data_IF_145789672399
#
_entry.id   IF_145789672399
#
_cell.length_a   1.000
_cell.length_b   1.000
_cell.length_c   1.000
_cell.angle_alpha   90.00
_cell.angle_beta   90.00
_cell.angle_gamma   90.00
#
_symmetry.space_group_name_H-M   'P 1'
#
loop_
_entity.id
_entity.type
_entity.pdbx_description
1 polymer ?
#
# COMPACT_ATOMS: atom_id res chain seq x y z
N UNK A 1 19.39 -1.04 -9.24
CA UNK A 1 18.01 -0.29 -10.56
C UNK A 1 18.40 -0.09 -11.84
N UNK A 2 18.17 -0.85 -12.76
CA UNK A 2 18.62 -0.61 -14.45
C UNK A 2 17.41 1.07 -14.93
N UNK A 3 18.26 1.95 -15.46
CA UNK A 3 17.25 3.08 -15.69
C UNK A 3 17.12 2.95 -17.03
N UNK A 4 15.81 3.28 -17.13
CA UNK A 4 14.85 3.70 -18.13
C UNK A 4 13.53 4.12 -18.37
N UNK A 5 13.04 5.12 -17.74
CA UNK A 5 11.76 5.61 -17.65
C UNK A 5 10.41 4.95 -16.09
N UNK A 6 11.33 5.11 -15.21
CA UNK A 6 10.81 4.59 -14.28
C UNK A 6 9.60 5.34 -13.47
N UNK A 7 8.06 5.21 -13.75
CA UNK A 7 7.32 5.59 -13.02
C UNK A 7 7.84 6.03 -11.31
N UNK A 8 7.70 7.14 -10.51
CA UNK A 8 7.60 7.71 -9.43
C UNK A 8 7.24 6.78 -8.20
N UNK A 9 7.10 5.44 -8.22
CA UNK A 9 6.33 4.48 -7.34
C UNK A 9 7.36 4.05 -5.97
N UNK A 10 8.92 3.89 -6.68
CA UNK A 10 9.82 3.17 -5.51
C UNK A 10 9.95 4.31 -4.14
N UNK A 11 9.74 5.04 -4.46
CA UNK A 11 9.83 6.69 -3.16
C UNK A 11 8.89 6.18 -2.06
N UNK A 12 7.71 5.82 -2.77
CA UNK A 12 6.53 5.74 -1.46
C UNK A 12 6.45 5.15 -0.80
N UNK A 13 6.14 5.25 0.14
CA UNK A 13 5.60 4.17 1.10
C UNK A 13 4.07 3.92 0.92
N UNK A 14 3.74 2.53 0.51
CA UNK A 14 2.58 2.56 0.56
C UNK A 14 2.16 2.01 1.74
N UNK A 15 0.96 2.39 2.19
CA UNK A 15 0.73 1.61 3.38
C UNK A 15 -0.88 1.56 3.35
N UNK A 16 -1.05 -0.42 3.73
CA UNK A 16 -2.51 -0.64 3.64
C UNK A 16 -3.03 -0.78 4.69
N UNK A 17 -5.04 -0.44 5.10
CA UNK A 17 -5.84 -0.74 6.09
C UNK A 17 -6.60 -1.45 5.77
N UNK A 18 -6.65 -2.92 6.82
CA UNK A 18 -7.81 -3.59 6.67
C UNK A 18 -8.45 -3.81 7.88
N UNK A 19 -9.66 -4.24 7.86
CA UNK A 19 -10.53 -4.89 9.01
C UNK A 19 -11.78 -3.34 9.02
N UNK A 20 -12.48 -3.19 10.18
CA UNK A 20 -13.56 -2.71 11.16
C UNK A 20 -13.02 -1.30 11.65
N UNK A 21 -13.08 -0.33 10.52
CA UNK A 21 -12.66 1.23 11.06
C UNK A 21 -11.55 1.43 10.12
N UNK A 22 -11.10 0.52 9.27
CA UNK A 22 -9.88 0.68 7.94
C UNK A 22 -9.72 2.20 7.70
N UNK A 23 -11.12 3.10 6.97
CA UNK A 23 -11.36 4.27 6.70
C UNK A 23 -10.89 5.51 7.85
N UNK A 24 -11.58 5.39 8.77
CA UNK A 24 -11.02 5.97 9.74
C UNK A 24 -9.82 6.08 10.49
N UNK A 25 -8.94 5.57 10.29
CA UNK A 25 -7.43 5.35 10.78
C UNK A 25 -6.93 5.48 9.58
N UNK A 26 -6.97 5.37 8.71
CA UNK A 26 -6.51 5.24 7.21
C UNK A 26 -6.61 7.10 6.86
N UNK A 27 -7.91 7.63 7.04
CA UNK A 27 -8.08 9.35 7.03
C UNK A 27 -7.10 10.01 8.05
N UNK A 28 -7.36 9.54 9.13
CA UNK A 28 -6.61 10.00 10.27
C UNK A 28 -5.12 10.22 10.42
N UNK A 29 -4.72 8.59 9.73
CA UNK A 29 -3.13 8.60 9.85
C UNK A 29 -2.95 9.35 8.72
N UNK A 30 -3.18 9.53 7.31
CA UNK A 30 -2.98 10.42 6.50
C UNK A 30 -2.42 11.96 6.62
N UNK A 31 -3.88 12.31 7.32
CA UNK A 31 -3.60 13.87 8.10
C UNK A 31 -2.23 13.65 8.60
N UNK A 32 -2.16 12.73 9.92
CA UNK A 32 -1.60 12.91 10.89
C UNK A 32 0.24 12.58 10.01
N UNK A 33 0.44 12.00 9.29
CA UNK A 33 1.64 11.81 8.21
C UNK A 33 2.07 13.61 7.73
N UNK A 34 0.85 14.14 7.42
CA UNK A 34 0.99 15.42 6.55
C UNK A 34 0.96 16.09 7.82
N UNK A 35 0.58 16.49 8.76
CA UNK A 35 0.55 17.28 10.13
C UNK A 35 2.29 17.06 9.96
N UNK A 36 3.04 16.12 9.98
CA UNK A 36 4.53 15.96 10.37
C UNK A 36 5.11 16.10 9.90
N UNK A 37 4.54 16.87 8.51
CA UNK A 37 5.90 17.40 7.51
C UNK A 37 5.54 16.68 6.08
N UNK A 38 5.23 15.11 5.91
CA UNK A 38 5.16 14.28 4.65
C UNK A 38 4.59 14.58 3.86
N UNK A 39 4.51 14.31 2.37
CA UNK A 39 3.96 14.87 1.73
C UNK A 39 3.10 13.39 0.62
N UNK A 40 1.82 13.81 1.84
CA UNK A 40 0.68 12.31 1.70
C UNK A 40 -0.24 12.33 0.48
N UNK A 41 -0.70 10.89 -0.29
CA UNK A 41 -1.73 10.99 -0.67
C UNK A 41 -2.36 9.69 0.29
N UNK A 42 -4.06 9.60 0.03
CA UNK A 42 -5.28 8.62 0.73
C UNK A 42 -5.66 7.95 -0.77
N UNK A 43 -5.61 6.68 -1.20
CA UNK A 43 -6.30 6.08 -2.04
C UNK A 43 -7.28 5.93 -1.33
N UNK A 44 -8.61 5.53 -1.94
CA UNK A 44 -9.90 4.40 -1.03
C UNK A 44 -10.13 3.50 -2.61
N UNK A 45 -9.84 2.37 -2.56
CA UNK A 45 -10.34 1.38 -2.98
C UNK A 45 -11.34 0.61 -2.77
N UNK A 46 -12.01 0.98 -1.83
CA UNK A 46 -13.62 0.11 -1.23
C UNK A 46 -14.45 1.21 -2.80
N UNK A 47 -14.71 0.34 -3.70
CA UNK A 47 -15.13 0.67 -5.08
C UNK A 47 -16.81 0.60 -5.04
N UNK A 48 -17.37 -0.42 -3.47
CA UNK A 48 -18.42 -0.96 -3.30
C UNK A 48 -19.07 -0.43 -2.34
N UNK A 49 -18.25 0.42 -1.79
CA UNK A 49 -18.85 1.58 -0.30
C UNK A 49 -18.17 2.26 -0.13
N UNK A 50 -17.38 3.31 -0.92
CA UNK A 50 -16.14 4.62 -0.81
C UNK A 50 -16.40 5.41 0.30
N UNK A 51 -15.90 5.14 1.59
CA UNK A 51 -15.96 6.14 2.50
C UNK A 51 -15.48 7.43 2.36
N UNK A 52 -14.17 7.34 1.98
CA UNK A 52 -13.55 8.68 2.01
C UNK A 52 -14.34 9.94 1.33
N UNK A 53 -15.25 9.94 0.72
CA UNK A 53 -15.99 11.02 0.22
C UNK A 53 -16.94 11.45 1.22
N UNK A 54 -17.17 10.72 2.11
CA UNK A 54 -18.22 11.13 3.63
C UNK A 54 -17.47 11.76 4.39
N UNK A 55 -15.96 11.24 4.57
CA UNK A 55 -15.07 11.33 5.94
C UNK A 55 -14.39 12.85 5.72
N UNK A 56 -14.18 12.89 4.28
CA UNK A 56 -13.30 14.52 4.18
C UNK A 56 -14.36 15.26 3.09
N UNK A 57 -14.31 16.54 3.72
CA UNK A 57 -15.42 17.39 2.56
C UNK A 57 -14.83 18.74 2.74
N UNK A 58 -13.91 18.56 1.34
CA UNK A 58 -12.90 19.51 0.15
C UNK A 58 -14.05 20.77 -0.26
N UNK A 59 -13.40 21.77 0.07
CA UNK A 59 -14.11 23.04 -0.42
C UNK A 59 -14.15 22.81 -1.75
N UNK A 60 -15.49 23.53 -2.30
CA UNK A 60 -16.13 23.07 -3.56
C UNK A 60 -16.75 21.53 -3.52
N UNK A 61 -17.17 21.00 -2.21
CA UNK A 61 -17.81 19.58 -2.53
C UNK A 61 -19.73 20.23 -2.34
N UNK A 62 -19.84 20.23 -3.40
CA UNK A 62 -21.38 20.39 -3.59
C UNK A 62 -22.04 19.35 -4.12
N UNK A 63 -23.31 18.94 -4.34
CA UNK A 63 -23.87 17.79 -4.30
C UNK A 63 -24.00 17.89 -6.06
N UNK A 64 -23.41 18.71 -6.80
CA UNK A 64 -23.37 18.52 -8.14
C UNK A 64 -21.77 18.53 -8.56
N UNK A 65 -20.66 18.70 -8.15
CA UNK A 65 -19.29 18.78 -8.64
C UNK A 65 -18.66 17.26 -8.19
N UNK A 66 -18.49 16.66 -9.19
CA UNK A 66 -17.91 15.95 -9.15
C UNK A 66 -16.32 16.41 -8.89
N UNK A 67 -15.80 15.37 -7.64
CA UNK A 67 -14.01 15.95 -7.55
C UNK A 67 -13.19 14.62 -7.71
N UNK A 68 -13.87 13.72 -8.63
CA UNK A 68 -12.99 13.18 -9.89
C UNK A 68 -13.20 13.97 -11.27
N UNK A 69 -11.84 14.37 -11.63
CA UNK A 69 -11.48 15.16 -12.63
C UNK A 69 -10.51 14.41 -13.48
N UNK A 70 -10.80 14.45 -15.16
CA UNK A 70 -9.51 13.73 -15.88
C UNK A 70 -9.07 14.69 -16.81
N UNK A 71 -7.88 15.01 -16.96
CA UNK A 71 -6.99 15.80 -17.82
C UNK A 71 -7.10 14.89 -18.98
N UNK A 72 -7.87 15.74 -20.08
CA UNK A 72 -8.11 15.05 -21.66
C UNK A 72 -6.70 15.26 -22.19
N UNK A 73 -5.58 16.04 -22.09
CA UNK A 73 -4.63 15.80 -23.15
C UNK A 73 -3.79 14.85 -22.26
N UNK A 74 -3.88 14.38 -21.12
CA UNK A 74 -2.78 13.63 -20.64
C UNK A 74 -3.68 12.10 -20.58
N UNK A 75 -4.80 11.91 -20.04
CA UNK A 75 -5.79 11.03 -20.11
C UNK A 75 -5.42 10.18 -18.68
N UNK A 76 -4.90 11.67 -17.82
CA UNK A 76 -4.67 11.07 -16.21
C UNK A 76 -5.72 11.88 -15.51
N UNK A 77 -5.83 10.60 -14.38
CA UNK A 77 -6.71 11.59 -13.34
C UNK A 77 -6.14 12.49 -12.26
N UNK A 78 -6.60 14.10 -12.19
CA UNK A 78 -6.28 14.72 -11.68
C UNK A 78 -6.92 14.52 -9.69
N UNK A 79 -5.91 14.63 -8.84
CA UNK A 79 -6.37 14.72 -7.30
C UNK A 79 -6.95 15.44 -6.91
N UNK A 80 -7.93 15.25 -5.81
CA UNK A 80 -8.62 16.44 -4.81
C UNK A 80 -7.56 16.77 -3.62
N UNK A 81 -7.40 17.93 -4.04
CA UNK A 81 -6.10 18.33 -2.42
C UNK A 81 -7.20 18.38 -1.02
N UNK A 82 -6.92 18.08 -0.16
CA UNK A 82 -7.74 18.34 1.35
C UNK A 82 -6.69 19.02 2.62
N UNK A 83 -6.78 19.54 2.85
CA UNK A 83 -5.97 20.05 4.66
C UNK A 83 -3.92 19.61 4.18
N UNK A 84 -3.30 19.30 2.89
CA UNK A 84 -2.53 18.99 2.24
C UNK A 84 -2.53 17.44 1.83
N UNK A 85 -3.67 17.01 2.00
CA UNK A 85 -3.90 15.68 1.38
C UNK A 85 -4.45 15.14 0.35
N UNK A 86 -3.83 14.74 -0.64
CA UNK A 86 -3.67 14.38 -1.99
C UNK A 86 -5.31 13.23 -1.51
N UNK A 87 -6.05 13.44 -2.36
CA UNK A 87 -6.91 12.27 -2.13
C UNK A 87 -7.60 11.92 -3.52
N UNK A 88 -7.81 10.52 -3.74
CA UNK A 88 -8.79 9.45 -4.52
C UNK A 88 -9.48 8.67 -4.12
N UNK A 89 -11.00 8.70 -4.59
CA UNK A 89 -11.82 7.49 -4.05
C UNK A 89 -12.67 7.48 -5.69
N UNK A 90 -12.76 6.28 -5.62
CA UNK A 90 -13.74 6.02 -6.91
C UNK A 90 -15.37 6.88 -6.53
N UNK A 91 -15.86 6.80 -5.22
CA UNK A 91 -16.93 7.46 -4.61
C UNK A 91 -17.16 9.22 -5.13
N UNK A 92 -15.87 9.40 -5.35
CA UNK A 92 -15.67 11.12 -6.07
C UNK A 92 -16.02 11.33 -7.28
N UNK A 93 -16.13 9.68 -8.37
CA UNK A 93 -16.80 9.94 -9.58
C UNK A 93 -18.95 10.64 -9.93
N UNK A 94 -19.22 10.47 -8.52
CA UNK A 94 -21.01 11.01 -8.50
C UNK A 94 -21.59 9.50 -8.44
N UNK A 95 -22.70 9.69 -8.15
CA UNK A 95 -23.81 8.94 -8.53
C UNK A 95 -23.83 8.02 -9.40
N UNK A 96 -23.49 7.67 -9.85
CA UNK A 96 -23.67 6.36 -10.44
C UNK A 96 -23.10 4.74 -10.28
N UNK A 97 -23.98 4.24 -9.41
CA UNK A 97 -23.75 2.68 -8.67
C UNK A 97 -23.62 1.73 -10.10
N UNK A 98 -23.13 2.01 -11.05
CA UNK A 98 -22.92 1.12 -11.88
C UNK A 98 -22.82 0.12 -11.15
N UNK A 99 -23.46 -1.48 -11.24
CA UNK A 99 -23.04 -2.86 -10.69
C UNK A 99 -22.04 -3.37 -11.75
N UNK A 100 -21.01 -3.17 -11.08
CA UNK A 100 -19.63 -3.55 -11.82
C UNK A 100 -19.19 -5.23 -11.43
N UNK A 101 -19.40 -5.89 -12.30
CA UNK A 101 -18.63 -7.22 -12.34
C UNK A 101 -17.13 -7.07 -12.02
N UNK A 102 -17.10 -7.79 -11.13
CA UNK A 102 -15.07 -8.35 -10.15
C UNK A 102 -14.19 -7.34 -11.28
N UNK A 103 -14.44 -7.81 -12.11
CA UNK A 103 -12.94 -8.13 -13.35
C UNK A 103 -13.26 -6.00 -13.39
N UNK A 104 -13.91 -5.49 -13.98
CA UNK A 104 -14.26 -4.43 -14.17
C UNK A 104 -13.55 -3.33 -12.71
N UNK A 105 -13.69 -4.32 -11.62
CA UNK A 105 -13.61 -3.98 -10.23
C UNK A 105 -11.81 -3.24 -10.29
N UNK A 106 -11.06 -4.56 -10.47
CA UNK A 106 -9.63 -4.83 -10.75
C UNK A 106 -9.04 -3.29 -11.63
N UNK A 107 -9.61 -3.40 -12.55
CA UNK A 107 -9.63 -2.79 -13.83
C UNK A 107 -9.87 -0.88 -13.53
N UNK A 108 -10.90 -0.69 -12.72
CA UNK A 108 -10.95 0.61 -12.73
C UNK A 108 -9.55 0.64 -11.12
N UNK A 109 -9.81 0.25 -10.37
CA UNK A 109 -8.62 0.52 -9.23
C UNK A 109 -6.98 0.45 -9.93
N UNK A 110 -6.80 -0.50 -10.77
CA UNK A 110 -5.99 -0.35 -11.63
C UNK A 110 -5.51 1.12 -12.47
N UNK A 111 -6.37 1.38 -13.09
CA UNK A 111 -6.38 2.88 -13.21
C UNK A 111 -6.51 3.83 -12.54
N UNK A 112 -6.99 3.96 -11.58
CA UNK A 112 -7.08 5.23 -10.55
C UNK A 112 -5.84 4.84 -9.74
N UNK A 113 -5.22 4.22 -9.44
CA UNK A 113 -3.87 4.29 -8.80
C UNK A 113 -2.71 4.25 -9.83
N UNK A 114 -2.76 3.75 -10.64
CA UNK A 114 -1.57 3.92 -12.06
C UNK A 114 -1.38 5.36 -13.01
N UNK A 115 -2.95 5.95 -12.96
CA UNK A 115 -3.17 7.08 -14.29
C UNK A 115 -3.14 8.35 -13.36
N UNK A 116 -3.39 8.05 -12.16
CA UNK A 116 -3.52 9.39 -10.97
C UNK A 116 -2.31 10.36 -11.36
N UNK A 117 -2.53 11.23 -11.06
CA UNK A 117 -1.55 12.97 -11.55
C UNK A 117 -0.39 12.77 -9.87
N UNK A 118 -0.22 11.81 -8.89
CA UNK A 118 -0.18 11.69 -7.38
C UNK A 118 0.97 13.53 -7.26
N UNK A 119 1.76 13.08 -8.28
CA UNK A 119 2.81 14.06 -8.25
C UNK A 119 4.26 13.05 -7.24
N UNK A 120 5.00 14.24 -6.38
CA UNK A 120 5.62 13.92 -5.72
C UNK A 120 5.13 13.04 -4.24
N UNK A 121 5.35 12.05 -3.58
CA UNK A 121 4.66 11.75 -2.51
C UNK A 121 5.83 11.05 -1.78
N UNK A 122 5.68 11.10 -0.33
CA UNK A 122 6.58 10.46 0.57
C UNK A 122 5.27 8.81 1.22
N UNK A 123 4.50 9.33 1.19
CA UNK A 123 3.52 7.91 1.65
C UNK A 123 2.12 8.12 1.07
N UNK A 124 1.64 6.94 0.32
CA UNK A 124 -0.05 6.85 -0.03
C UNK A 124 -0.19 5.63 0.54
N UNK A 125 -1.30 6.34 1.55
CA UNK A 125 -2.05 5.53 2.59
C UNK A 125 -3.33 5.02 1.59
N UNK A 126 -3.12 3.16 1.47
CA UNK A 126 -4.35 2.92 0.70
C UNK A 126 -5.59 1.94 1.42
N UNK A 127 -6.65 2.44 1.33
CA UNK A 127 -7.92 2.20 2.25
C UNK A 127 -8.48 1.00 1.51
N UNK A 128 -8.27 -0.56 1.72
CA UNK A 128 -8.48 -1.75 1.27
C UNK A 128 -9.90 -2.11 1.03
N UNK A 129 -10.75 -2.43 0.43
CA UNK A 129 -11.85 -3.02 0.38
C UNK A 129 -12.11 -4.15 1.92
N UNK A 130 -13.04 -4.40 2.33
CA UNK A 130 -13.32 -5.51 3.32
C UNK A 130 -12.96 -6.97 2.90
N UNK A 131 -12.24 -7.29 3.60
CA UNK A 131 -12.29 -9.15 3.26
C UNK A 131 -11.07 -9.36 3.03
N UNK A 132 -10.53 -10.63 2.56
CA UNK A 132 -9.52 -11.10 1.69
C UNK A 132 -9.56 -11.74 0.18
N UNK A 133 -10.38 -11.17 -0.35
CA UNK A 133 -10.75 -10.98 -1.87
C UNK A 133 -9.80 -10.88 -2.88
N UNK A 134 -10.14 -11.43 -4.01
CA UNK A 134 -8.89 -11.07 -5.13
C UNK A 134 -8.76 -9.49 -5.27
N UNK A 135 -9.89 -8.72 -5.00
CA UNK A 135 -8.73 -7.23 -5.16
C UNK A 135 -7.66 -6.58 -4.22
N UNK A 136 -7.41 -7.62 -2.74
CA UNK A 136 -6.28 -7.27 -2.27
C UNK A 136 -5.05 -7.77 -2.89
N UNK A 137 -5.15 -9.32 -3.67
CA UNK A 137 -4.17 -9.96 -4.55
C UNK A 137 -3.79 -8.66 -5.33
N UNK A 138 -4.59 -8.24 -6.28
CA UNK A 138 -4.72 -7.31 -7.74
C UNK A 138 -3.98 -6.25 -7.07
N UNK A 139 -4.39 -5.52 -6.13
CA UNK A 139 -3.26 -4.53 -5.34
C UNK A 139 -2.37 -4.87 -5.26
N UNK A 140 -1.66 -6.12 -4.13
CA UNK A 140 -1.01 -6.05 -4.11
C UNK A 140 0.12 -6.19 -5.08
N UNK A 141 -0.79 -6.79 -6.63
CA UNK A 141 0.15 -6.92 -7.85
C UNK A 141 0.33 -5.90 -8.70
N UNK A 142 -0.18 -4.78 -8.18
CA UNK A 142 0.21 -3.43 -9.23
C UNK A 142 0.74 -2.80 -8.39
N UNK A 143 1.13 -2.81 -6.76
CA UNK A 143 1.91 -1.70 -6.68
C UNK A 143 3.00 -2.41 -5.52
N UNK A 144 3.95 -2.04 -5.22
CA UNK A 144 4.82 -2.45 -4.33
C UNK A 144 5.01 -1.88 -3.29
N UNK A 145 4.17 -2.79 -1.91
CA UNK A 145 3.41 -2.13 -0.96
C UNK A 145 4.72 -2.11 -0.20
N UNK A 146 5.05 -1.05 0.77
CA UNK A 146 6.42 -0.90 2.18
C UNK A 146 5.83 -1.41 3.27
N UNK A 147 4.52 -1.10 3.44
CA UNK A 147 4.27 -1.87 5.05
C UNK A 147 2.92 -2.09 5.11
N UNK A 148 2.39 -2.58 6.04
CA UNK A 148 0.98 -2.58 6.02
C UNK A 148 0.25 -2.64 7.53
N UNK A 149 -0.36 -1.94 7.86
CA UNK A 149 -1.48 -1.81 9.03
C UNK A 149 -2.26 -2.50 9.48
N UNK A 150 -2.82 -3.47 9.95
CA UNK A 150 -4.25 -4.48 10.52
C UNK A 150 -4.83 -3.27 11.23
N UNK A 151 -6.15 -3.23 11.01
CA UNK A 151 -6.99 -2.37 12.04
C UNK A 151 -8.07 -4.00 12.27
N UNK A 152 -8.60 -3.81 13.33
CA UNK A 152 -9.33 -5.13 14.09
C UNK A 152 -10.09 -4.40 15.43
N UNK A 153 -11.17 -5.19 15.70
CA UNK A 153 -11.60 -5.18 17.07
C UNK A 153 -11.56 -6.15 18.35
N UNK A 154 -11.75 -5.56 19.06
CA UNK A 154 -11.70 -6.77 20.54
C UNK A 154 -12.51 -7.68 20.63
N UNK A 155 -13.44 -8.17 19.43
CA UNK A 155 -13.98 -9.09 18.94
C UNK A 155 -13.53 -10.70 18.48
N UNK A 156 -14.05 -11.71 19.11
CA UNK A 156 -12.89 -12.92 19.40
C UNK A 156 -13.11 -13.37 17.81
N UNK A 157 -14.22 -13.03 16.84
CA UNK A 157 -13.78 -13.57 15.19
C UNK A 157 -13.43 -12.17 14.49
N UNK A 158 -12.86 -11.28 15.29
CA UNK A 158 -11.61 -10.33 14.29
C UNK A 158 -10.22 -10.91 14.36
N UNK A 159 -10.33 -11.54 15.43
CA UNK A 159 -8.53 -12.29 15.70
C UNK A 159 -8.54 -13.52 14.12
N UNK A 160 -10.10 -14.17 13.40
CA UNK A 160 -9.23 -15.09 12.71
C UNK A 160 -9.08 -14.00 11.29
N UNK A 161 -9.37 -12.75 11.18
CA UNK A 161 -9.47 -12.00 9.73
C UNK A 161 -7.79 -11.26 10.47
N UNK A 162 -7.38 -11.41 11.35
CA UNK A 162 -6.46 -10.36 11.36
C UNK A 162 -5.04 -11.28 11.19
N UNK A 163 -5.54 -12.82 11.57
CA UNK A 163 -4.60 -13.64 11.40
C UNK A 163 -4.24 -13.95 10.07
N UNK A 164 -5.75 -13.91 9.55
CA UNK A 164 -5.86 -14.45 7.81
C UNK A 164 -4.77 -12.75 7.13
N UNK A 165 -5.51 -11.84 7.71
CA UNK A 165 -4.45 -10.87 6.77
C UNK A 165 -3.15 -10.72 7.16
N UNK A 166 -2.68 -10.98 7.89
CA UNK A 166 -1.00 -10.77 8.23
C UNK A 166 -0.32 -12.22 7.22
N UNK A 167 -1.06 -13.59 7.41
CA UNK A 167 -0.65 -14.73 6.83
C UNK A 167 -0.85 -14.23 5.35
N UNK A 168 -1.35 -13.30 4.78
CA UNK A 168 -1.84 -12.70 3.16
C UNK A 168 -0.68 -11.97 2.90
N UNK A 169 -0.41 -10.71 3.79
CA UNK A 169 0.49 -10.00 3.69
C UNK A 169 2.40 -10.50 3.59
N UNK A 170 2.06 -11.37 4.77
CA UNK A 170 3.28 -12.42 4.74
C UNK A 170 3.80 -13.10 3.46
N UNK A 171 2.93 -13.76 2.96
CA UNK A 171 2.61 -14.58 1.29
C UNK A 171 3.03 -13.50 0.46
N UNK A 172 2.61 -12.07 0.84
CA UNK A 172 2.89 -11.00 -0.07
C UNK A 172 3.83 -10.38 -0.19
N UNK A 173 5.09 -10.64 0.86
CA UNK A 173 6.29 -9.64 1.18
C UNK A 173 5.89 -8.86 1.62
N UNK A 174 4.90 -8.53 2.37
CA UNK A 174 4.39 -6.85 2.97
C UNK A 174 4.49 -7.08 4.29
N UNK A 175 5.72 -6.41 5.02
CA UNK A 175 5.79 -6.66 6.45
C UNK A 175 4.78 -5.84 7.38
N UNK A 176 4.20 -6.99 8.12
CA UNK A 176 3.06 -5.86 9.05
C UNK A 176 3.61 -5.35 10.12
N UNK A 177 3.47 -3.92 10.25
CA UNK A 177 4.09 -2.70 10.88
C UNK A 177 4.06 -2.85 12.07
N UNK A 178 2.30 -2.54 12.16
CA UNK A 178 1.37 -2.35 13.46
C UNK A 178 -0.04 -2.96 13.28
N UNK A 179 -0.36 -2.92 14.57
CA UNK A 179 -2.14 -3.49 14.64
C UNK A 179 -2.58 -2.07 15.80
N UNK A 180 -4.03 -1.93 15.00
CA UNK A 180 -4.68 -1.35 15.67
C UNK A 180 -6.23 -1.59 15.80
N UNK A 181 -6.52 -1.94 17.33
CA UNK A 181 -7.43 -2.49 18.00
C UNK A 181 -8.81 -1.07 17.97
N UNK A 182 -9.28 -1.39 17.05
CA UNK A 182 -10.31 -0.45 17.46
C UNK A 182 -11.36 -0.44 18.32
N UNK A 183 -12.19 0.58 18.73
CA UNK A 183 -13.57 0.29 19.18
C UNK A 183 -12.81 -0.15 20.77
N UNK A 184 -12.05 -0.43 21.40
CA UNK A 184 -11.36 -1.25 22.32
C UNK A 184 -11.95 -1.13 24.29
N UNK A 185 -12.40 0.01 23.73
CA UNK A 185 -12.32 0.75 25.48
C UNK A 185 -13.51 2.04 25.74
N UNK A 186 -13.52 2.57 26.36
CA UNK A 186 -14.17 4.18 26.68
C UNK A 186 -13.90 4.72 27.93
N UNK A 187 -13.80 5.59 28.16
CA UNK A 187 -14.08 6.12 29.36
C UNK A 187 -15.49 7.00 30.04
N UNK A 188 -15.81 6.29 31.04
CA UNK A 188 -17.15 7.05 31.23
C UNK A 188 -17.06 7.24 33.53
N UNK A 189 -17.63 8.12 33.82
CA UNK A 189 -17.62 8.34 35.37
C UNK A 189 -16.52 8.24 35.86
N UNK A 190 -15.23 8.57 35.48
CA UNK A 190 -13.88 8.24 36.11
C UNK A 190 -13.16 7.23 35.81
N UNK A 191 -13.88 6.09 35.03
CA UNK A 191 -13.55 4.62 34.93
C UNK A 191 -13.90 4.27 33.70
N UNK A 192 -12.75 3.06 33.49
CA UNK A 192 -12.75 2.82 32.02
C UNK A 192 -13.15 1.72 31.85
N UNK A 193 -14.32 1.35 30.60
CA UNK A 193 -14.72 0.17 30.11
C UNK A 193 -14.64 -0.45 29.05
N UNK A 194 -14.53 -1.42 29.30
CA UNK A 194 -14.03 -2.71 27.75
C UNK A 194 -15.67 -3.12 27.07
N UNK A 195 -16.29 -2.09 26.35
CA UNK A 195 -17.65 -3.10 26.04
C UNK A 195 -17.56 -4.29 25.25
N UNK A 196 -16.39 -4.84 25.28
CA UNK A 196 -16.17 -6.09 24.67
C UNK A 196 -14.91 -7.14 25.31
N UNK A 197 -15.04 -6.82 26.71
CA UNK A 197 -14.20 -6.96 27.42
C UNK A 197 -12.61 -6.18 28.31
N UNK A 198 -12.41 -6.26 28.83
CA UNK A 198 -10.72 -6.31 29.44
C UNK A 198 -9.91 -7.30 30.26
N UNK A 199 -9.07 -7.52 29.83
CA UNK A 199 -8.21 -8.34 30.36
C UNK A 199 -7.39 -9.77 29.74
N UNK A 200 -6.11 -10.01 30.57
CA UNK A 200 -5.18 -11.19 30.66
C UNK A 200 -5.76 -12.60 30.46
N UNK A 201 -7.33 -12.48 29.97
CA UNK A 201 -7.91 -14.02 29.33
C UNK A 201 -9.05 -13.44 28.39
N UNK A 202 -8.97 -12.26 27.45
CA UNK A 202 -9.88 -12.41 26.39
C UNK A 202 -9.11 -12.83 25.41
N UNK A 203 -9.59 -13.93 24.73
CA UNK A 203 -8.73 -14.47 23.99
C UNK A 203 -8.78 -13.35 22.23
N UNK A 204 -9.27 -12.33 22.58
CA UNK A 204 -9.19 -11.63 21.15
C UNK A 204 -7.76 -10.63 21.35
N UNK A 205 -7.41 -10.10 22.79
CA UNK A 205 -6.55 -9.39 23.10
C UNK A 205 -5.16 -9.91 22.62
N UNK A 206 -5.14 -11.07 23.89
CA UNK A 206 -4.08 -12.11 24.13
C UNK A 206 -3.57 -12.88 22.26
N UNK A 207 -4.86 -12.98 21.38
CA UNK A 207 -4.66 -13.73 20.37
C UNK A 207 -3.61 -12.69 18.99
N UNK A 208 -4.44 -11.26 19.66
CA UNK A 208 -3.76 -9.96 18.85
C UNK A 208 -2.20 -10.28 19.69
N UNK A 209 -2.06 -10.12 20.23
CA UNK A 209 -0.51 -10.19 21.26
C UNK A 209 0.35 -11.31 20.70
N UNK A 210 -0.23 -12.61 20.72
CA UNK A 210 0.06 -13.67 20.12
C UNK A 210 0.19 -13.80 18.36
N UNK A 211 -0.33 -13.19 17.41
CA UNK A 211 -0.06 -12.56 16.92
C UNK A 211 0.76 -11.73 16.41
N UNK A 212 1.05 -10.48 16.78
CA UNK A 212 2.13 -9.67 17.12
C UNK A 212 3.36 -10.54 17.45
N UNK A 213 3.52 -11.62 18.68
CA UNK A 213 4.30 -12.18 18.76
C UNK A 213 4.98 -13.19 17.34
N UNK A 214 4.30 -13.88 17.27
CA UNK A 214 3.78 -15.08 16.50
C UNK A 214 4.92 -14.59 15.01
N UNK A 215 4.24 -13.45 14.49
CA UNK A 215 4.37 -12.75 13.09
C UNK A 215 5.57 -11.67 13.72
N UNK A 216 5.75 -11.37 14.48
CA UNK A 216 7.22 -10.15 15.07
C UNK A 216 6.75 -8.68 14.55
N UNK A 217 5.26 -8.44 14.86
CA UNK A 217 4.94 -7.44 14.14
C UNK A 217 5.21 -6.25 15.56
N UNK A 218 5.83 -5.13 15.49
CA UNK A 218 6.74 -4.67 16.91
C UNK A 218 5.29 -4.06 17.07
N UNK A 219 4.44 -3.26 17.15
CA UNK A 219 3.36 -2.41 17.75
C UNK A 219 1.81 -2.74 17.50
N UNK A 220 1.45 -2.50 18.90
CA UNK A 220 -0.69 -3.00 18.92
C UNK A 220 -0.82 -1.25 19.29
N UNK A 221 -1.39 -0.91 18.91
CA UNK A 221 -2.38 0.83 19.46
C UNK A 221 -4.02 0.52 19.63
N UNK A 222 -3.98 0.94 21.07
CA UNK A 222 -5.33 0.71 21.17
C UNK A 222 -6.73 2.22 21.15
N UNK A 223 -7.73 2.16 20.22
CA UNK A 223 -8.25 2.98 19.91
C UNK A 223 -9.44 2.95 20.29
N UNK A 224 -9.70 4.40 21.43
CA UNK A 224 -11.25 4.02 21.53
C UNK A 224 -12.42 4.74 21.71
N UNK A 225 -13.59 4.11 22.07
CA UNK A 225 -14.51 4.40 21.12
C UNK A 225 -15.09 6.00 21.94
N UNK A 226 -15.30 7.10 21.18
CA UNK A 226 -15.06 8.60 21.54
C UNK A 226 -16.04 9.01 20.74
N UNK A 227 -17.29 9.78 21.29
CA UNK A 227 -18.15 10.38 20.37
C UNK A 227 -17.54 11.18 19.27
N UNK A 228 -16.09 12.08 19.88
CA UNK A 228 -16.11 13.30 18.56
C UNK A 228 -15.15 12.52 17.49
N UNK A 229 -14.50 10.90 17.51
CA UNK A 229 -14.00 10.02 16.63
C UNK A 229 -15.11 9.64 15.84
N UNK A 230 -16.13 9.31 16.32
CA UNK A 230 -17.15 8.64 16.00
C UNK A 230 -18.00 9.92 14.63
N UNK A 231 -18.12 10.79 15.27
CA UNK A 231 -18.64 12.27 15.05
C UNK A 231 -17.85 12.37 13.70
N UNK A 232 -16.63 12.23 13.85
CA UNK A 232 -15.23 13.05 12.58
C UNK A 232 -15.53 12.32 11.26
N UNK A 233 -16.38 11.24 11.30
CA UNK A 233 -16.81 10.62 10.04
C UNK A 233 -17.78 10.70 9.28
N UNK A 234 -18.57 11.23 10.10
CA UNK A 234 -19.75 12.20 8.96
C UNK A 234 -19.66 13.72 9.14
N UNK A 235 -18.57 14.48 9.93
CA UNK A 235 -18.22 15.80 9.91
C UNK A 235 -18.26 15.99 8.58
N UNK A 236 -16.90 15.22 7.92
CA UNK A 236 -16.25 15.72 6.83
C UNK A 236 -14.81 16.44 7.49
N UNK A 237 -14.56 16.49 8.74
CA UNK A 237 -13.45 16.76 9.22
C UNK A 237 -12.37 15.61 10.32
N UNK A 238 -11.43 14.86 9.95
CA UNK A 238 -11.01 14.00 10.20
C UNK A 238 -10.37 14.41 11.80
N UNK A 239 -10.40 13.69 13.06
CA UNK A 239 -10.19 14.15 14.35
C UNK A 239 -8.99 14.15 14.67
N UNK A 240 -8.07 13.91 13.90
CA UNK A 240 -6.38 14.33 13.87
C UNK A 240 -6.39 15.89 13.66
N UNK A 241 -6.97 16.05 12.77
CA UNK A 241 -7.30 17.71 12.84
C UNK A 241 -8.29 18.51 13.63
N UNK A 242 -9.48 18.32 13.96
CA UNK A 242 -10.37 18.82 14.47
C UNK A 242 -10.11 18.39 16.02
N UNK A 243 -9.34 17.64 17.22
CA UNK A 243 -8.43 17.89 18.19
C UNK A 243 -6.69 17.77 18.19
N UNK A 244 -6.13 18.19 17.36
CA UNK A 244 -4.57 17.82 17.26
C UNK A 244 -4.33 17.60 18.93
N UNK A 245 -4.72 18.03 19.77
CA UNK A 245 -3.99 17.86 21.37
C UNK A 245 -4.87 17.09 22.03
N UNK A 246 -5.57 16.19 21.36
CA UNK A 246 -6.81 15.71 22.28
C UNK A 246 -6.01 13.74 22.16
N UNK A 247 -6.29 13.04 23.01
CA UNK A 247 -5.91 11.79 23.49
C UNK A 247 -6.11 10.73 22.09
N UNK A 248 -7.35 11.02 21.15
CA UNK A 248 -7.29 10.35 19.57
C UNK A 248 -5.84 10.58 18.87
N UNK A 249 -5.97 11.88 19.06
CA UNK A 249 -4.76 12.51 17.89
C UNK A 249 -3.48 12.00 18.42
N UNK A 250 -3.07 11.96 19.94
CA UNK A 250 -1.75 11.10 19.73
C UNK A 250 -1.82 10.06 20.17
N UNK A 251 -3.24 9.37 19.64
CA UNK A 251 -2.40 7.57 19.57
C UNK A 251 -2.41 7.69 17.68
N UNK A 252 -2.71 8.39 17.20
CA UNK A 252 -2.60 8.80 15.74
C UNK A 252 -1.18 9.08 15.60
N UNK A 253 -0.81 10.39 16.47
CA UNK A 253 1.10 11.01 16.51
C UNK A 253 1.52 9.79 16.35
N UNK A 254 1.29 8.70 17.74
CA UNK A 254 2.50 7.59 17.76
C UNK A 254 2.29 6.76 16.72
N UNK A 255 0.96 6.57 16.21
CA UNK A 255 1.04 5.47 15.07
C UNK A 255 1.96 5.94 14.01
N UNK A 256 1.82 7.01 13.75
CA UNK A 256 2.39 7.93 12.95
C UNK A 256 3.83 7.55 12.81
N UNK A 257 4.42 7.92 14.03
CA UNK A 257 5.74 7.64 14.18
C UNK A 257 6.32 6.25 14.27
N UNK A 258 5.60 5.70 14.30
CA UNK A 258 5.15 4.29 14.19
C UNK A 258 5.90 3.91 12.60
N UNK A 259 4.48 3.91 11.75
CA UNK A 259 4.79 3.99 10.63
C UNK A 259 5.87 4.50 10.16
N UNK A 260 6.36 5.56 10.33
CA UNK A 260 7.79 6.38 9.55
C UNK A 260 8.83 5.33 9.76
N UNK A 261 9.31 5.67 11.02
CA UNK A 261 10.49 4.43 11.92
C UNK A 261 10.35 3.09 10.95
N UNK A 262 9.18 2.01 10.79
CA UNK A 262 9.12 0.89 10.37
C UNK A 262 9.42 1.01 8.36
N UNK A 263 9.12 2.26 8.15
CA UNK A 263 9.43 1.98 6.56
C UNK A 263 10.53 2.52 6.07
N UNK A 264 11.49 3.58 7.23
CA UNK A 264 12.75 4.05 7.21
C UNK A 264 13.17 2.84 7.37
N UNK A 265 13.28 1.67 8.41
CA UNK A 265 14.02 0.35 8.97
C UNK A 265 13.71 -0.86 7.82
N UNK A 266 12.39 -0.36 6.83
CA UNK A 266 12.95 -1.33 5.86
C UNK A 266 13.00 -0.73 4.42
N UNK A 267 13.20 0.49 4.48
CA UNK A 267 14.42 1.25 3.31
C UNK A 267 15.62 0.83 3.50
N UNK A 268 15.98 0.86 4.70
CA UNK A 268 17.53 0.49 5.26
C UNK A 268 17.98 -1.15 5.10
N UNK A 269 17.00 -1.77 4.64
CA UNK A 269 17.40 -3.09 4.66
C UNK A 269 17.50 -3.30 3.15
N UNK A 270 17.01 -2.68 2.21
CA UNK A 270 17.05 -3.17 0.70
C UNK A 270 18.43 -2.20 0.23
N UNK A 271 19.12 -3.48 0.39
CA UNK A 271 20.66 -2.63 -0.30
C UNK A 271 20.28 -2.59 -1.78
N UNK A 272 20.75 -1.22 -2.26
CA UNK A 272 20.92 -1.36 -3.73
C UNK A 272 21.95 -2.13 -4.53
N UNK A 273 21.62 -2.59 -5.74
CA UNK A 273 22.89 -3.07 -6.52
C UNK A 273 22.47 -3.25 -8.25
N UNK A 274 23.20 -3.47 -8.64
CA UNK A 274 23.19 -3.21 -10.06
C UNK A 274 23.59 -4.43 -10.91
N UNK A 275 22.57 -4.55 -11.88
CA UNK A 275 22.88 -5.89 -12.67
C UNK A 275 23.04 -5.34 -14.09
N UNK A 276 23.72 -6.05 -14.76
CA UNK A 276 24.23 -5.93 -15.97
C UNK A 276 22.36 -6.64 -16.97
N UNK A 277 22.29 -6.24 -18.05
CA UNK A 277 20.78 -6.00 -18.37
C UNK A 277 20.96 -7.80 -19.38
N UNK A 278 21.94 -7.36 -20.02
CA UNK A 278 22.66 -8.83 -20.71
C UNK A 278 22.54 -10.15 -19.53
N UNK A 279 23.51 -9.74 -18.69
CA UNK A 279 22.66 -10.90 -17.65
C UNK A 279 21.66 -11.37 -16.82
N UNK A 280 20.94 -10.23 -16.51
CA UNK A 280 19.44 -10.27 -16.32
C UNK A 280 18.66 -11.21 -17.63
N UNK A 281 18.69 -10.88 -18.60
CA UNK A 281 18.21 -11.64 -19.81
C UNK A 281 18.43 -12.86 -20.34
N UNK A 282 19.94 -13.17 -20.34
CA UNK A 282 20.51 -14.40 -19.82
C UNK A 282 19.94 -15.70 -18.88
N UNK A 283 19.19 -14.89 -17.92
CA UNK A 283 18.91 -15.65 -16.77
C UNK A 283 17.74 -16.09 -16.85
N UNK A 284 16.70 -15.59 -18.01
CA UNK A 284 15.49 -15.65 -17.99
C UNK A 284 15.37 -16.85 -18.48
N UNK A 285 14.16 -17.26 -16.84
CA UNK A 285 13.39 -18.72 -17.07
C UNK A 285 11.94 -18.63 -17.43
N UNK A 286 11.16 -17.66 -17.75
CA UNK A 286 10.22 -17.78 -17.90
C UNK A 286 9.67 -18.50 -19.08
N UNK A 287 8.21 -18.89 -19.35
CA UNK A 287 7.35 -19.88 -20.03
C UNK A 287 7.41 -19.74 -21.31
N UNK A 288 8.04 -18.14 -21.47
CA UNK A 288 8.24 -18.04 -22.60
C UNK A 288 9.35 -18.41 -23.85
N UNK A 289 10.28 -17.59 -22.73
CA UNK A 289 11.67 -18.46 -23.51
C UNK A 289 12.37 -20.01 -23.14
N UNK A 290 10.99 -20.92 -22.65
CA UNK A 290 11.50 -22.16 -22.36
C UNK A 290 10.33 -22.98 -23.46
N UNK A 291 10.69 -24.06 -24.08
CA UNK A 291 10.09 -25.30 -24.97
C UNK A 291 9.15 -25.27 -24.04
N UNK A 292 7.53 -25.64 -24.13
CA UNK A 292 6.55 -26.39 -23.25
C UNK A 292 6.60 -27.86 -23.13
N UNK A 293 7.07 -28.85 -24.36
CA UNK A 293 7.64 -30.03 -24.61
C UNK A 293 8.70 -30.69 -23.85
N UNK A 294 9.95 -29.92 -24.63
CA UNK A 294 11.38 -30.73 -24.07
C UNK A 294 11.75 -30.01 -23.02
N UNK A 295 11.14 -28.45 -22.46
CA UNK A 295 11.90 -27.88 -21.47
C UNK A 295 13.47 -27.42 -21.55
N UNK A 296 13.51 -26.78 -23.06
CA UNK A 296 14.99 -26.63 -23.64
C UNK A 296 14.43 -25.04 -23.35
N UNK A 297 15.36 -24.19 -23.49
CA UNK A 297 15.90 -23.16 -23.04
C UNK A 297 15.78 -22.27 -24.89
N UNK A 298 14.40 -21.95 -25.35
CA UNK A 298 14.79 -21.26 -26.60
C UNK A 298 15.38 -20.25 -27.01
N UNK A 299 15.95 -19.46 -25.82
CA UNK A 299 17.28 -18.79 -25.81
C UNK A 299 18.60 -19.37 -26.01
N UNK A 300 18.96 -19.03 -27.35
CA UNK A 300 20.80 -19.59 -26.73
C UNK A 300 21.27 -18.13 -26.51
N UNK A 301 22.09 -18.79 -25.41
CA UNK A 301 22.89 -18.03 -24.73
C UNK A 301 23.71 -16.72 -26.00
N UNK A 302 24.08 -17.18 -26.68
CA UNK A 302 24.76 -16.04 -27.82
C UNK A 302 24.14 -15.26 -28.83
N UNK A 303 23.16 -15.75 -28.44
CA UNK A 303 21.94 -14.77 -29.36
C UNK A 303 21.73 -13.72 -28.73
N UNK A 304 21.86 -12.71 -27.51
CA UNK A 304 21.71 -12.09 -26.44
C UNK A 304 22.74 -10.93 -26.79
N UNK A 305 22.50 -9.49 -27.57
CA UNK A 305 23.75 -8.50 -27.53
C UNK A 305 24.05 -8.33 -25.91
N UNK A 306 25.01 -7.55 -26.18
CA UNK A 306 25.74 -7.56 -25.03
C UNK A 306 25.65 -6.20 -24.51
N UNK A 307 24.76 -5.08 -25.47
CA UNK A 307 24.24 -3.98 -25.39
C UNK A 307 22.60 -4.07 -25.20
N UNK A 308 22.35 -5.01 -25.21
CA UNK A 308 21.04 -4.90 -24.99
C UNK A 308 20.17 -4.01 -23.55
N UNK A 309 19.21 -2.93 -23.95
CA UNK A 309 18.92 -2.70 -22.79
C UNK A 309 17.19 -2.84 -23.20
N UNK A 310 16.81 -2.77 -21.76
CA UNK A 310 15.13 -3.33 -21.48
C UNK A 310 14.48 -1.61 -22.17
N UNK A 311 13.20 -2.34 -23.00
CA UNK A 311 12.42 -1.38 -23.40
C UNK A 311 11.42 -0.90 -22.19
N UNK A 312 10.88 -1.90 -21.14
CA UNK A 312 10.27 -1.38 -20.42
C UNK A 312 10.45 -2.40 -19.07
N UNK A 313 10.50 -1.48 -18.34
CA UNK A 313 10.96 -2.33 -16.78
C UNK A 313 9.56 -2.23 -15.34
N UNK A 314 8.48 -2.56 -14.98
CA UNK A 314 7.83 -2.96 -14.38
C UNK A 314 7.52 -3.61 -13.35
N UNK A 315 7.48 -2.82 -11.61
CA UNK A 315 7.15 -4.08 -10.84
C UNK A 315 5.83 -4.97 -10.62
N UNK A 316 5.92 -5.78 -10.10
CA UNK A 316 4.98 -7.01 -9.94
C UNK A 316 4.78 -6.51 -8.34
N UNK A 317 4.27 -6.22 -7.71
CA UNK A 317 3.83 -6.15 -6.21
C UNK A 317 5.84 -5.70 -5.56
N UNK A 318 5.66 -7.06 -4.46
CA UNK A 318 7.05 -7.07 -3.84
C UNK A 318 7.31 -8.59 -4.18
N UNK A 319 7.36 -9.13 -5.42
CA UNK A 319 7.58 -10.21 -5.82
C UNK A 319 8.91 -10.37 -6.81
N UNK A 320 7.87 -10.06 -8.18
CA UNK A 320 8.61 -9.61 -9.36
C UNK A 320 8.63 -8.65 -9.84
N UNK A 321 9.84 -8.56 -11.20
CA UNK A 321 9.44 -7.20 -12.19
C UNK A 321 9.34 -7.90 -13.32
N UNK A 322 8.81 -7.41 -14.22
CA UNK A 322 8.30 -7.56 -15.47
C UNK A 322 9.16 -6.58 -16.36
N UNK A 323 9.75 -7.28 -17.57
CA UNK A 323 10.57 -6.53 -18.17
C UNK A 323 10.55 -6.64 -19.61
N UNK A 324 10.67 -5.99 -20.84
CA UNK A 324 10.19 -5.80 -22.07
C UNK A 324 11.28 -5.79 -22.52
N UNK A 325 11.40 -6.89 -23.09
CA UNK A 325 12.74 -6.76 -24.47
C UNK A 325 12.91 -6.78 -26.05
N UNK A 326 13.69 -5.47 -26.38
CA UNK A 326 13.74 -5.11 -27.54
C UNK A 326 13.51 -6.50 -29.04
N UNK A 327 13.72 -7.78 -28.17
CA UNK A 327 13.67 -8.83 -28.92
C UNK A 327 12.34 -9.63 -29.06
N UNK A 328 11.42 -8.95 -28.55
CA UNK A 328 9.87 -9.17 -28.12
C UNK A 328 9.41 -9.85 -26.89
N UNK A 329 10.52 -10.22 -26.21
CA UNK A 329 10.25 -11.10 -25.39
C UNK A 329 9.62 -10.24 -24.28
N UNK A 330 8.83 -10.73 -22.99
CA UNK A 330 8.50 -10.49 -21.53
C UNK A 330 8.96 -11.07 -20.61
N UNK A 331 9.95 -10.75 -19.96
CA UNK A 331 10.72 -11.50 -19.01
C UNK A 331 9.48 -11.15 -17.78
N UNK A 332 9.13 -12.35 -16.69
CA UNK A 332 9.48 -12.22 -14.98
C UNK A 332 10.19 -12.29 -15.00
N UNK A 333 11.00 -11.52 -13.97
CA UNK A 333 12.02 -11.98 -13.11
C UNK A 333 11.84 -11.52 -11.76
N UNK A 334 11.59 -12.33 -10.90
CA UNK A 334 11.35 -12.92 -9.52
C UNK A 334 12.41 -11.97 -8.28
N UNK A 335 12.25 -11.13 -7.37
CA UNK A 335 13.93 -10.22 -6.63
C UNK A 335 14.81 -11.41 -5.77
N UNK A 336 14.16 -12.61 -5.83
CA UNK A 336 15.29 -13.74 -5.40
C UNK A 336 15.75 -14.11 -6.18
N UNK A 337 15.55 -13.96 -7.30
CA UNK A 337 16.48 -14.89 -8.44
C UNK A 337 17.08 -13.78 -8.74
N UNK A 338 17.48 -11.87 -8.99
CA UNK A 338 17.80 -11.15 -9.28
C UNK A 338 18.43 -10.81 -8.49
N UNK A 339 18.84 -11.39 -7.04
CA UNK A 339 19.65 -10.94 -5.98
C UNK A 339 20.55 -11.79 -5.70
N UNK A 340 20.47 -12.99 -6.17
CA UNK A 340 21.54 -14.46 -7.08
C UNK A 340 22.45 -14.35 -7.97
N UNK A 341 21.98 -13.01 -8.96
CA UNK A 341 22.97 -12.51 -10.11
C UNK A 341 23.73 -11.95 -9.73
N UNK A 342 25.02 -12.58 -10.87
CA UNK A 342 26.28 -11.62 -10.39
C UNK A 342 26.35 -9.88 -10.56
N UNK A 343 26.61 -9.29 -10.05
CA UNK A 343 26.49 -8.06 -9.47
C UNK A 343 27.11 -7.11 -10.43
N UNK A 344 27.07 -5.89 -11.24
CA UNK A 344 28.00 -5.21 -11.63
C UNK A 344 28.87 -4.45 -10.64
N UNK A 345 29.77 -5.06 -10.45
CA UNK A 345 31.14 -4.37 -9.08
C UNK A 345 32.38 -4.43 -9.78
N UNK A 346 32.48 -2.96 -9.57
CA UNK A 346 34.37 -2.62 -9.86
C UNK A 346 34.16 -2.85 -11.37
N UNK A 347 33.70 -1.93 -12.21
CA UNK A 347 34.36 -1.62 -13.62
C UNK A 347 34.91 -0.31 -13.85
N UNK A 348 33.72 0.99 -12.99
CA UNK A 348 34.53 2.11 -13.31
C UNK A 348 35.84 2.83 -12.76
N UNK A 349 36.44 1.85 -11.93
CA UNK A 349 38.13 2.03 -12.11
C UNK A 349 38.91 1.70 -12.96
N UNK A 350 38.48 0.98 -14.35
CA UNK A 350 39.19 0.15 -15.70
C UNK A 350 39.27 1.69 -16.51
N UNK A 351 38.68 2.76 -16.24
CA UNK A 351 37.99 4.06 -17.96
C UNK A 351 38.85 4.94 -17.64
N UNK A 352 39.58 5.41 -16.31
CA UNK A 352 40.03 6.43 -16.17
C UNK A 352 41.42 6.45 -15.78
N UNK A 353 42.48 5.35 -16.61
CA UNK A 353 43.57 5.35 -17.15
C UNK A 353 43.70 5.09 -18.63
N UNK A 354 43.39 6.06 -19.42
CA UNK A 354 44.19 5.87 -20.72
C UNK A 354 44.46 7.55 -21.05
#
# INVERSE_FOLDING_TARGET
>A
MLQGSCFFLNRISHVILGGVGKSTVAVNLAHTLADMGARVGIFDADVYGPSLPTMVSPENRSPENRLLEMNAEKRTIIQTEYLGVKLVSFGFGGQGRAIMRGPMVSGVINQLLTTTEWGDLDYLIIDMPPGTGDIHLTLCQIVPLTAAVIVTTTQKLSFIDVAKGVRMFSKLKVPCVAVVENMCHFDADGKRYHPFGRGSGSQAWIASLIVVQQFGIPHLFDLPVRPTLSASGDSGIPEAVADPQGEVSKIFQNLGVCVVQQCAKIRQQDEEFFLHPATVRRNDRSAQSVDEWPGEQKLQYTDIPADIEPEEIRPMGNYAVSITWPDGFSQIAPYDQLQTMERVVDNLQATIQT
#
